data_IF_147750462664
#
_entry.id   IF_147750462664
#
_cell.length_a   1.000
_cell.length_b   1.000
_cell.length_c   1.000
_cell.angle_alpha   90.00
_cell.angle_beta   90.00
_cell.angle_gamma   90.00
#
_symmetry.space_group_name_H-M   'P 1'
#
loop_
_entity.id
_entity.type
_entity.pdbx_description
1 polymer ?
#
# COMPACT_ATOMS: atom_id res chain seq x y z
N UNK A 1 28.14 3.05 -6.94
CA UNK A 1 26.38 3.90 -7.33
C UNK A 1 25.58 3.27 -8.34
N UNK A 2 25.52 2.71 -9.42
CA UNK A 2 24.74 2.44 -9.96
C UNK A 2 24.50 0.85 -9.99
N UNK A 3 25.79 -0.18 -9.47
CA UNK A 3 25.59 -1.57 -9.08
C UNK A 3 24.76 -1.39 -7.78
N UNK A 4 25.51 -0.33 -6.65
CA UNK A 4 24.61 -0.84 -5.70
C UNK A 4 23.40 -0.92 -5.49
N UNK A 5 22.87 0.24 -6.29
CA UNK A 5 21.56 0.18 -6.37
C UNK A 5 20.48 -0.54 -6.91
N UNK A 6 21.52 -1.11 -8.05
CA UNK A 6 20.81 -2.36 -9.01
C UNK A 6 20.58 -3.70 -7.40
N UNK A 7 21.63 -3.72 -6.83
CA UNK A 7 21.66 -4.79 -5.85
C UNK A 7 20.62 -4.10 -4.24
N UNK A 8 20.83 -3.36 -4.36
CA UNK A 8 19.65 -2.81 -2.97
C UNK A 8 18.16 -2.93 -3.47
N UNK A 9 17.92 -2.49 -5.04
CA UNK A 9 17.19 -2.52 -5.67
C UNK A 9 16.40 -4.04 -5.84
N UNK A 10 17.42 -5.29 -6.02
CA UNK A 10 16.38 -6.31 -6.49
C UNK A 10 16.46 -7.28 -4.63
N UNK A 11 16.87 -6.69 -3.41
CA UNK A 11 16.55 -6.80 -1.68
C UNK A 11 14.99 -6.26 -1.51
N UNK A 12 14.66 -5.69 -2.77
CA UNK A 12 13.23 -4.84 -2.21
C UNK A 12 12.42 -5.21 -2.95
N UNK A 13 12.57 -5.72 -4.00
CA UNK A 13 11.36 -6.07 -5.23
C UNK A 13 11.66 -7.61 -5.52
N UNK A 14 10.48 -8.21 -5.84
CA UNK A 14 10.41 -10.06 -6.54
C UNK A 14 10.80 -9.95 -7.91
N UNK A 15 10.96 -8.58 -8.44
CA UNK A 15 10.89 -8.56 -9.78
C UNK A 15 12.57 -9.19 -10.29
N UNK A 16 12.62 -10.07 -10.96
CA UNK A 16 14.14 -10.00 -11.84
C UNK A 16 14.44 -9.13 -13.05
N UNK A 17 15.98 -8.71 -13.16
CA UNK A 17 16.20 -7.69 -14.18
C UNK A 17 14.60 -6.82 -14.30
N UNK A 18 14.10 -5.49 -13.68
CA UNK A 18 12.87 -4.68 -13.49
C UNK A 18 13.05 -3.98 -14.97
N UNK A 19 14.03 -3.52 -15.01
CA UNK A 19 14.31 -2.98 -16.66
C UNK A 19 13.78 -3.57 -17.86
N UNK A 20 14.06 -4.82 -17.79
CA UNK A 20 13.91 -5.31 -18.99
C UNK A 20 12.90 -6.72 -19.27
N UNK A 21 11.86 -6.52 -18.14
CA UNK A 21 11.18 -7.07 -18.00
C UNK A 21 9.49 -6.78 -17.96
N UNK A 22 8.71 -7.09 -18.87
CA UNK A 22 7.19 -6.89 -19.61
C UNK A 22 6.65 -6.75 -18.37
N UNK A 23 5.37 -5.89 -18.20
CA UNK A 23 4.01 -6.00 -17.28
C UNK A 23 3.64 -7.44 -17.07
N UNK A 24 3.93 -7.73 -18.35
CA UNK A 24 2.44 -9.04 -18.48
C UNK A 24 3.79 -10.11 -17.93
N UNK A 25 4.70 -10.41 -18.43
CA UNK A 25 5.79 -11.56 -17.52
C UNK A 25 5.63 -11.22 -16.22
N UNK A 26 5.83 -10.15 -15.39
CA UNK A 26 6.03 -9.43 -14.00
C UNK A 26 4.50 -10.36 -13.57
N UNK A 27 3.95 -10.14 -14.23
CA UNK A 27 2.41 -10.68 -13.72
C UNK A 27 2.37 -11.92 -13.42
N UNK A 28 3.05 -12.75 -15.05
CA UNK A 28 2.91 -14.17 -15.10
C UNK A 28 3.87 -14.66 -13.59
N UNK A 29 5.06 -14.01 -13.63
CA UNK A 29 6.25 -14.50 -12.73
C UNK A 29 5.48 -14.57 -11.03
N UNK A 30 4.92 -13.17 -10.45
CA UNK A 30 3.91 -13.21 -9.63
C UNK A 30 3.03 -14.10 -9.53
N UNK A 31 2.38 -14.59 -9.94
CA UNK A 31 1.17 -15.34 -10.10
C UNK A 31 2.10 -17.09 -9.73
N UNK A 32 2.55 -17.52 -10.06
CA UNK A 32 3.10 -18.69 -10.46
C UNK A 32 4.50 -18.46 -8.62
N UNK A 33 5.09 -17.46 -8.03
CA UNK A 33 5.81 -17.41 -7.18
C UNK A 33 4.61 -17.32 -6.09
N UNK A 34 3.73 -16.96 -6.35
CA UNK A 34 2.30 -16.57 -5.04
C UNK A 34 1.96 -18.35 -4.70
N UNK A 35 1.73 -18.50 -5.91
CA UNK A 35 1.10 -20.13 -5.86
C UNK A 35 2.47 -20.88 -5.17
N UNK A 36 3.81 -21.07 -5.64
CA UNK A 36 4.61 -21.46 -5.08
C UNK A 36 4.79 -21.32 -3.61
N UNK A 37 4.94 -20.49 -3.32
CA UNK A 37 4.21 -19.54 -1.60
C UNK A 37 3.27 -20.07 -0.85
N UNK A 38 2.03 -20.22 -1.42
CA UNK A 38 1.72 -20.56 -0.25
C UNK A 38 1.41 -22.11 -0.16
N UNK A 39 0.84 -21.80 1.60
CA UNK A 39 1.60 -23.05 2.53
C UNK A 39 0.17 -23.42 2.70
N UNK A 40 -0.52 -25.08 2.64
CA UNK A 40 -2.01 -25.16 3.36
C UNK A 40 -1.79 -25.41 4.82
N UNK A 41 -0.91 -26.00 4.79
CA UNK A 41 -0.50 -26.46 6.11
C UNK A 41 -0.72 -25.18 6.82
N UNK A 42 0.82 -24.06 6.67
CA UNK A 42 0.00 -22.48 7.21
C UNK A 42 -0.89 -21.71 7.66
N UNK A 43 -2.00 -21.70 6.62
CA UNK A 43 -2.75 -21.49 6.27
C UNK A 43 -3.91 -22.51 7.19
N UNK A 44 -4.38 -23.58 6.99
CA UNK A 44 -5.18 -24.31 8.28
C UNK A 44 -4.36 -24.36 9.79
N UNK A 45 -3.33 -24.33 10.20
CA UNK A 45 -2.44 -23.78 12.08
C UNK A 45 -3.36 -22.49 12.01
N UNK A 46 -3.13 -21.61 10.90
CA UNK A 46 -4.04 -19.90 11.31
C UNK A 46 -5.10 -19.98 11.45
N UNK A 47 -5.81 -20.68 10.73
CA UNK A 47 -7.24 -21.16 10.65
C UNK A 47 -8.04 -21.84 11.89
N UNK A 48 -6.96 -22.58 12.65
CA UNK A 48 -7.60 -23.21 13.78
C UNK A 48 -7.23 -23.16 15.26
N UNK A 49 -5.57 -22.08 14.79
CA UNK A 49 -5.32 -21.64 16.08
C UNK A 49 -5.43 -19.97 15.97
N UNK A 50 -6.60 -19.89 16.33
CA UNK A 50 -7.18 -18.28 15.65
C UNK A 50 -6.86 -17.15 17.17
N UNK A 51 -6.49 -17.40 18.50
CA UNK A 51 -6.68 -16.78 19.32
C UNK A 51 -5.31 -15.60 18.77
N UNK A 52 -4.17 -15.18 17.90
CA UNK A 52 -3.65 -14.31 17.76
C UNK A 52 -4.17 -14.07 16.53
N UNK A 53 -5.16 -14.15 15.58
CA UNK A 53 -5.52 -13.81 14.58
C UNK A 53 -6.97 -13.15 15.49
N UNK A 54 -7.39 -13.44 16.31
CA UNK A 54 -8.95 -12.56 16.87
C UNK A 54 -8.47 -12.03 17.83
N UNK A 55 -7.19 -11.60 18.16
CA UNK A 55 -6.49 -10.26 18.90
C UNK A 55 -6.56 -8.67 18.19
N UNK A 56 -5.83 -9.22 16.86
CA UNK A 56 -5.29 -8.60 15.64
C UNK A 56 -6.79 -8.15 15.45
N UNK A 57 -7.78 -8.58 14.96
CA UNK A 57 -8.76 -8.24 14.43
C UNK A 57 -9.45 -7.14 15.61
N UNK A 58 -9.37 -7.51 16.50
CA UNK A 58 -9.94 -6.60 17.81
C UNK A 58 -9.12 -5.14 17.70
N UNK A 59 -7.96 -5.00 17.24
CA UNK A 59 -7.06 -4.04 17.29
C UNK A 59 -7.74 -2.67 16.43
N UNK A 60 -8.02 -1.99 16.74
CA UNK A 60 -8.09 -0.64 16.97
C UNK A 60 -7.74 0.52 16.10
N UNK A 61 -7.52 0.46 14.53
CA UNK A 61 -6.57 1.77 14.06
C UNK A 61 -6.60 3.17 14.37
N UNK A 62 -5.66 3.85 14.35
CA UNK A 62 -5.74 5.36 14.75
C UNK A 62 -7.28 5.94 14.10
N UNK A 63 -7.03 5.58 12.39
CA UNK A 63 -8.29 6.01 11.33
C UNK A 63 -9.69 5.60 11.63
N UNK A 64 -9.33 4.76 12.77
CA UNK A 64 -11.42 4.10 12.93
C UNK A 64 -11.92 4.62 14.25
N UNK A 65 -11.07 5.66 14.48
CA UNK A 65 -11.57 7.13 15.44
C UNK A 65 -12.43 8.28 14.34
N UNK A 66 -12.23 8.14 12.75
CA UNK A 66 -12.58 8.88 12.07
C UNK A 66 -14.05 8.95 11.33
N UNK A 67 -14.92 9.53 11.81
CA UNK A 67 -16.32 9.47 11.80
C UNK A 67 -16.93 10.13 9.93
N UNK A 68 -17.84 9.65 10.01
CA UNK A 68 -18.27 10.13 8.11
C UNK A 68 -18.87 11.16 8.33
N UNK A 69 -19.37 11.92 9.58
CA UNK A 69 -20.21 13.13 9.98
C UNK A 69 -18.90 14.35 10.20
N UNK A 70 -17.83 14.04 9.89
CA UNK A 70 -16.76 15.18 10.37
C UNK A 70 -16.65 15.25 8.42
N UNK A 71 -16.92 14.85 7.63
CA UNK A 71 -17.28 15.60 5.96
C UNK A 71 -18.01 17.38 5.86
N UNK A 72 -18.85 17.54 7.56
CA UNK A 72 -19.10 18.95 7.24
C UNK A 72 -18.25 19.90 7.83
N UNK A 73 -17.12 19.43 8.56
CA UNK A 73 -16.31 20.51 9.64
C UNK A 73 -14.93 20.14 8.41
N UNK A 74 -14.76 19.93 6.88
CA UNK A 74 -13.61 20.02 6.19
C UNK A 74 -12.18 19.31 7.04
N UNK A 75 -11.01 19.66 6.09
CA UNK A 75 -10.05 19.41 6.26
C UNK A 75 -9.64 19.13 8.18
N UNK A 76 -10.23 19.36 8.89
CA UNK A 76 -9.58 20.34 10.78
C UNK A 76 -9.55 18.73 11.20
N UNK A 77 -10.04 17.60 10.46
CA UNK A 77 -9.97 16.22 11.44
C UNK A 77 -8.43 15.52 11.71
N UNK A 78 -7.57 15.87 10.16
CA UNK A 78 -6.58 15.46 10.62
C UNK A 78 -5.44 16.30 10.68
N UNK A 79 -4.74 15.91 11.70
CA UNK A 79 -3.98 17.04 12.32
C UNK A 79 -2.64 16.16 11.95
N UNK A 80 -1.62 16.81 11.17
CA UNK A 80 0.12 16.56 11.03
C UNK A 80 0.93 17.10 12.25
N UNK A 81 1.44 16.17 12.37
CA UNK A 81 3.10 16.37 13.33
C UNK A 81 3.91 17.46 12.70
N UNK A 82 4.69 18.08 13.59
CA UNK A 82 5.65 18.75 13.22
C UNK A 82 6.86 18.35 12.14
N UNK A 83 6.93 16.62 12.82
CA UNK A 83 7.52 16.16 11.55
C UNK A 83 7.51 15.82 10.34
N UNK A 84 6.24 15.31 10.48
CA UNK A 84 4.79 15.73 8.76
C UNK A 84 5.62 16.75 7.95
N UNK A 85 4.73 17.76 8.69
CA UNK A 85 5.02 18.81 8.11
C UNK A 85 6.78 19.48 7.20
N UNK A 86 7.60 19.04 8.13
CA UNK A 86 8.74 19.40 7.93
C UNK A 86 9.12 18.55 6.92
N UNK A 87 8.70 16.90 6.81
CA UNK A 87 8.90 16.47 5.65
C UNK A 87 8.05 16.43 4.38
N UNK A 88 6.49 16.61 4.51
CA UNK A 88 5.94 17.91 3.56
C UNK A 88 6.65 18.82 2.86
N UNK A 89 7.59 20.11 3.64
CA UNK A 89 8.18 20.87 2.65
C UNK A 89 9.72 20.83 2.00
N UNK A 90 10.25 18.93 2.63
CA UNK A 90 10.83 18.57 1.79
C UNK A 90 10.76 18.50 0.43
N UNK A 91 9.34 18.18 -0.27
CA UNK A 91 8.92 17.34 -1.27
C UNK A 91 9.01 18.56 -2.29
N UNK A 92 9.50 18.37 -3.67
CA UNK A 92 9.26 19.51 -4.69
C UNK A 92 7.97 19.04 -5.07
N UNK A 93 7.63 20.61 -5.66
CA UNK A 93 6.47 20.69 -5.51
C UNK A 93 5.93 20.55 -7.64
N UNK A 94 5.77 19.47 -7.80
CA UNK A 94 5.54 18.85 -8.79
C UNK A 94 4.31 18.37 -9.97
N UNK A 95 4.03 18.46 -11.02
CA UNK A 95 2.90 18.84 -11.57
C UNK A 95 2.59 17.51 -12.40
N UNK A 96 1.34 16.47 -11.91
CA UNK A 96 1.50 15.31 -13.02
C UNK A 96 -0.02 15.41 -14.17
N UNK A 97 0.79 15.09 -15.17
CA UNK A 97 0.01 15.15 -16.16
C UNK A 97 -0.32 14.08 -16.85
N UNK A 98 -1.68 13.14 -15.92
CA UNK A 98 -1.96 11.83 -15.87
C UNK A 98 -3.71 11.86 -16.89
N UNK A 99 -3.19 10.75 -18.06
CA UNK A 99 -4.34 10.83 -18.63
C UNK A 99 -5.31 9.95 -18.43
N UNK A 100 -6.71 9.80 -18.80
CA UNK A 100 -7.69 8.60 -17.97
C UNK A 100 -7.16 7.22 -17.54
N UNK A 101 -6.39 6.64 -18.07
CA UNK A 101 -5.72 5.44 -18.34
C UNK A 101 -4.68 5.20 -16.57
N UNK A 102 -3.90 5.95 -17.05
CA UNK A 102 -3.10 6.47 -15.98
C UNK A 102 -3.13 6.79 -14.94
N UNK A 103 -3.98 7.89 -14.89
CA UNK A 103 -5.01 8.63 -13.64
C UNK A 103 -5.63 7.14 -12.86
N UNK A 104 -6.27 6.24 -13.51
CA UNK A 104 -7.03 5.08 -13.24
C UNK A 104 -5.63 3.63 -12.47
N UNK A 105 -4.80 3.74 -13.24
CA UNK A 105 -3.92 2.84 -12.79
C UNK A 105 -3.40 3.50 -11.39
N UNK A 106 -2.86 4.80 -11.68
CA UNK A 106 -2.41 5.95 -9.66
C UNK A 106 -3.31 4.94 -8.92
N UNK A 107 -4.50 5.38 -8.90
CA UNK A 107 -5.89 4.96 -7.88
C UNK A 107 -5.73 3.66 -7.63
N UNK A 108 -5.61 2.84 -8.82
CA UNK A 108 -5.58 1.28 -8.40
C UNK A 108 -4.31 0.52 -7.40
N UNK A 109 -3.02 1.11 -7.91
CA UNK A 109 -1.63 1.09 -7.26
C UNK A 109 -1.39 1.83 -5.42
N UNK A 110 -2.27 3.19 -5.48
CA UNK A 110 -2.04 3.80 -4.41
C UNK A 110 -3.67 2.78 -3.49
N UNK A 111 -4.74 2.14 -4.30
CA UNK A 111 -5.47 0.92 -3.26
C UNK A 111 -4.54 -0.03 -2.86
N UNK A 112 -3.83 -0.46 -3.68
CA UNK A 112 -2.98 -1.47 -3.43
C UNK A 112 -2.28 -1.37 -2.28
N UNK A 113 -1.33 -0.05 -2.17
CA UNK A 113 -0.12 -0.14 -1.21
C UNK A 113 -1.13 0.19 0.06
N UNK A 114 -2.08 1.12 0.03
CA UNK A 114 -3.20 1.48 1.46
C UNK A 114 -3.38 -0.17 2.18
N UNK A 115 -4.03 -1.05 1.33
CA UNK A 115 -4.35 -2.45 1.44
C UNK A 115 -3.43 -3.03 2.40
N UNK A 116 -1.52 -3.09 1.88
CA UNK A 116 -0.90 -3.51 2.93
C UNK A 116 -0.43 -2.97 4.00
N UNK A 117 -0.47 -1.54 3.94
CA UNK A 117 0.22 -0.48 5.28
C UNK A 117 -1.16 -1.28 6.24
N UNK A 118 -2.59 -0.83 5.74
CA UNK A 118 -3.95 -1.19 6.63
C UNK A 118 -3.58 -2.69 6.89
N UNK A 119 -2.90 -3.26 6.78
CA UNK A 119 -3.07 -4.95 7.50
C UNK A 119 -1.64 -4.78 8.31
N UNK A 120 -0.83 -4.05 8.18
CA UNK A 120 0.37 -4.44 9.45
C UNK A 120 1.36 -2.80 9.40
N UNK A 121 1.17 -1.87 10.14
CA UNK A 121 1.85 -0.24 9.89
C UNK A 121 3.33 -0.27 10.25
N UNK A 122 3.61 -1.18 10.87
CA UNK A 122 5.15 -1.06 11.53
C UNK A 122 6.46 -1.94 10.77
N UNK A 123 5.68 -2.81 9.70
CA UNK A 123 6.89 -3.46 8.90
C UNK A 123 7.18 -3.30 7.92
N UNK A 124 8.38 -2.57 7.42
CA UNK A 124 8.85 -2.07 5.79
C UNK A 124 8.22 -3.43 5.43
N UNK A 125 8.79 -4.56 5.47
CA UNK A 125 8.82 -5.89 4.96
C UNK A 125 7.57 -6.59 4.72
N UNK A 126 6.55 -6.35 5.38
CA UNK A 126 5.06 -7.01 5.29
C UNK A 126 4.47 -5.71 4.10
N UNK A 127 4.69 -4.76 4.31
CA UNK A 127 3.90 -3.38 3.32
C UNK A 127 4.25 -3.29 2.11
N UNK A 128 5.69 -3.89 2.25
CA UNK A 128 6.22 -3.68 0.91
C UNK A 128 5.68 -4.91 0.16
N UNK A 129 6.27 -6.65 0.37
CA UNK A 129 4.97 -7.84 0.20
C UNK A 129 4.25 -8.06 0.18
N UNK A 130 3.36 -7.05 0.64
CA UNK A 130 2.17 -7.45 0.24
C UNK A 130 1.22 -6.33 -1.00
N UNK A 131 1.84 -5.70 -1.30
CA UNK A 131 1.62 -4.37 -2.33
C UNK A 131 1.99 -5.11 -3.83
N UNK A 132 1.37 -5.95 -4.42
CA UNK A 132 1.99 -6.14 -5.72
C UNK A 132 2.70 -4.54 -6.69
N UNK A 133 2.24 -3.63 -6.41
CA UNK A 133 2.86 -2.40 -6.61
C UNK A 133 4.13 -2.28 -6.68
N UNK A 134 4.48 -2.57 -5.25
CA UNK A 134 5.81 -2.06 -4.62
C UNK A 134 6.80 -3.41 -5.07
N UNK A 135 6.12 -4.91 -4.74
CA UNK A 135 7.42 -5.37 -5.20
C UNK A 135 7.35 -6.28 -6.34
N UNK A 136 5.93 -6.41 -7.05
CA UNK A 136 6.05 -6.60 -8.36
C UNK A 136 6.22 -6.09 -9.66
N UNK A 137 5.85 -4.68 -9.31
CA UNK A 137 6.26 -3.34 -9.93
C UNK A 137 4.77 -3.85 -11.18
N UNK A 138 3.94 -4.17 -10.23
CA UNK A 138 2.57 -4.88 -11.41
C UNK A 138 1.53 -3.68 -11.82
N UNK A 139 0.90 -3.45 -12.64
CA UNK A 139 0.03 -2.20 -12.90
C UNK A 139 -1.32 -3.35 -13.15
N UNK A 140 -2.45 -2.74 -12.37
CA UNK A 140 -3.95 -3.24 -12.53
C UNK A 140 -4.60 -2.26 -13.44
N UNK A 141 -5.41 -3.21 -14.18
CA UNK A 141 -6.95 -2.48 -14.63
C UNK A 141 -7.96 -2.36 -13.97
N UNK A 142 -8.43 -3.20 -12.89
CA UNK A 142 -9.35 -3.14 -12.10
C UNK A 142 -9.14 -3.33 -10.74
N UNK A 143 -9.83 -2.46 -10.00
CA UNK A 143 -10.09 -3.06 -8.42
C UNK A 143 -9.78 -4.28 -8.05
N UNK A 144 -11.05 -5.00 -8.74
CA UNK A 144 -11.01 -6.88 -8.43
C UNK A 144 -9.43 -7.47 -8.58
N UNK A 145 -8.89 -7.38 -9.21
CA UNK A 145 -7.21 -7.46 -9.54
C UNK A 145 -6.64 -7.16 -8.90
N UNK A 146 -6.80 -6.12 -7.72
CA UNK A 146 -6.26 -5.49 -6.64
C UNK A 146 -6.43 -6.40 -5.72
N UNK A 147 -7.61 -6.64 -5.17
CA UNK A 147 -8.16 -7.24 -3.98
C UNK A 147 -7.63 -8.36 -4.06
N UNK A 148 -7.44 -9.38 -5.21
CA UNK A 148 -7.26 -10.54 -5.15
C UNK A 148 -5.88 -11.19 -5.19
N UNK A 149 -5.12 -9.40 -5.73
CA UNK A 149 -3.75 -9.86 -5.71
C UNK A 149 -3.05 -9.52 -3.90
N UNK A 150 -3.46 -8.68 -3.28
CA UNK A 150 -3.37 -8.62 -1.93
C UNK A 150 -4.03 -9.88 -1.14
N UNK A 151 -5.13 -10.21 -1.19
CA UNK A 151 -5.57 -11.47 -0.48
C UNK A 151 -4.59 -12.58 -0.77
N UNK A 152 -3.90 -13.25 -2.13
CA UNK A 152 -3.35 -13.84 -2.58
C UNK A 152 -2.34 -14.05 -2.02
N UNK A 153 -1.42 -12.57 -1.24
CA UNK A 153 0.19 -12.30 -1.12
C UNK A 153 -0.40 -12.12 0.75
N UNK A 154 -1.68 -11.92 1.63
CA UNK A 154 -2.04 -11.98 2.93
C UNK A 154 -1.82 -13.52 3.22
N UNK A 155 -2.19 -14.82 2.45
CA UNK A 155 -2.30 -16.37 2.41
C UNK A 155 -1.15 -16.65 2.21
N UNK A 156 -0.21 -15.96 1.72
CA UNK A 156 0.99 -16.62 1.36
C UNK A 156 2.44 -16.16 2.50
N UNK A 157 2.53 -14.76 2.65
CA UNK A 157 3.81 -14.38 3.47
C UNK A 157 3.46 -14.37 4.51
N UNK A 158 2.93 -13.48 5.02
CA UNK A 158 3.16 -12.68 6.43
C UNK A 158 3.14 -13.89 7.78
N UNK A 159 3.43 -13.25 8.61
CA UNK A 159 3.24 -14.32 10.00
C UNK A 159 1.55 -14.91 10.13
N UNK A 160 0.67 -14.18 10.00
CA UNK A 160 -0.61 -14.06 10.30
C UNK A 160 -1.44 -14.67 8.77
N UNK A 161 -1.76 -16.12 8.53
CA UNK A 161 -2.33 -16.18 7.33
C UNK A 161 -3.65 -16.30 7.49
N UNK A 162 -4.99 -14.89 7.65
CA UNK A 162 -6.56 -15.80 7.54
C UNK A 162 -7.19 -14.71 7.22
N UNK A 163 -8.62 -15.17 6.17
CA UNK A 163 -8.84 -14.52 5.54
C UNK A 163 -9.54 -12.99 6.11
N UNK A 164 -9.88 -13.46 7.15
CA UNK A 164 -11.08 -12.59 8.00
C UNK A 164 -9.67 -11.18 8.10
N UNK A 165 -8.40 -11.53 8.28
CA UNK A 165 -7.50 -10.39 8.62
C UNK A 165 -7.77 -9.39 6.76
N UNK A 166 -7.91 -10.22 5.95
CA UNK A 166 -7.91 -9.53 4.20
C UNK A 166 -9.11 -8.61 4.17
N UNK A 167 -10.19 -9.40 4.82
CA UNK A 167 -11.65 -8.42 4.91
C UNK A 167 -11.27 -7.61 5.64
N UNK A 168 -10.45 -7.39 6.98
CA UNK A 168 -10.71 -6.62 7.93
C UNK A 168 -9.39 -5.06 7.24
N UNK A 169 -8.60 -5.42 6.67
CA UNK A 169 -7.70 -4.57 5.64
C UNK A 169 -8.67 -3.93 4.51
N UNK A 170 -9.48 -4.49 4.05
CA UNK A 170 -10.42 -3.78 3.04
C UNK A 170 -11.24 -2.78 3.50
N UNK A 171 -11.60 -3.60 4.72
CA UNK A 171 -12.83 -2.47 5.30
C UNK A 171 -11.78 -1.46 5.87
N UNK A 172 -10.41 -1.41 6.35
CA UNK A 172 -9.69 -0.01 7.10
C UNK A 172 -9.55 0.60 6.11
N UNK A 173 -8.89 0.20 4.44
CA UNK A 173 -8.49 1.06 3.71
C UNK A 173 -9.95 2.18 2.75
N UNK A 174 -11.21 1.51 2.82
CA UNK A 174 -12.30 2.07 2.44
C UNK A 174 -12.71 2.50 3.67
N UNK A 175 -12.35 2.76 4.96
CA UNK A 175 -12.67 3.74 5.51
C UNK A 175 -11.20 5.09 5.63
N UNK A 176 -10.42 4.68 5.43
CA UNK A 176 -9.21 5.83 4.86
C UNK A 176 -9.41 6.68 3.59
N UNK A 177 -10.04 5.65 2.96
CA UNK A 177 -9.83 6.66 1.27
C UNK A 177 -11.56 7.11 1.75
N UNK A 178 -12.51 7.22 2.16
CA UNK A 178 -13.86 7.95 2.66
C UNK A 178 -13.24 8.67 3.80
N UNK A 179 -12.27 8.79 4.70
CA UNK A 179 -11.61 9.82 5.35
C UNK A 179 -11.18 11.20 4.74
N UNK A 180 -10.88 10.80 3.05
CA UNK A 180 -10.63 11.80 2.34
C UNK A 180 -9.07 11.76 2.35
N UNK A 181 -8.42 12.95 1.41
CA UNK A 181 -7.05 12.62 0.92
C UNK A 181 -6.17 13.33 1.90
N UNK A 182 -6.52 14.01 3.32
CA UNK A 182 -5.39 13.98 4.39
C UNK A 182 -5.10 13.01 5.26
N UNK A 183 -6.38 12.04 4.92
CA UNK A 183 -6.19 10.79 5.95
C UNK A 183 -4.76 10.54 5.28
N UNK A 184 -5.28 9.86 3.95
CA UNK A 184 -4.25 8.91 2.66
C UNK A 184 -3.21 9.64 3.00
N UNK A 185 -2.95 10.84 2.68
CA UNK A 185 -1.56 11.52 3.20
C UNK A 185 -1.20 11.34 4.57
N UNK A 186 -1.66 11.28 5.67
CA UNK A 186 -0.80 11.00 6.43
C UNK A 186 -0.38 9.18 6.65
N UNK A 187 -1.62 8.58 6.16
CA UNK A 187 -0.86 7.15 5.89
C UNK A 187 0.56 7.06 4.52
N UNK A 188 0.63 7.51 3.73
CA UNK A 188 1.71 7.56 3.02
C UNK A 188 2.92 8.04 3.57
N UNK A 189 2.94 9.61 4.77
CA UNK A 189 3.71 9.67 5.00
C UNK A 189 4.36 8.58 6.21
N UNK A 190 3.45 8.16 7.17
CA UNK A 190 4.00 6.79 7.67
C UNK A 190 4.84 6.23 6.72
N UNK A 191 4.31 5.23 6.00
CA UNK A 191 4.75 4.21 4.90
C UNK A 191 6.21 5.02 4.69
N UNK A 192 6.57 6.26 3.94
CA UNK A 192 7.31 7.02 4.00
C UNK A 192 8.38 7.26 5.12
N UNK A 193 8.15 7.12 6.19
CA UNK A 193 9.15 7.25 7.66
C UNK A 193 9.48 6.26 7.67
N UNK A 194 8.92 5.11 7.76
CA UNK A 194 9.30 3.40 7.65
C UNK A 194 10.03 2.87 6.98
N UNK A 195 9.68 3.32 5.80
CA UNK A 195 10.98 3.11 4.72
C UNK A 195 12.24 4.27 4.84
N UNK A 196 12.20 4.82 4.96
CA UNK A 196 13.45 5.78 5.40
C UNK A 196 14.20 5.36 6.05
N UNK A 197 13.04 5.07 7.31
CA UNK A 197 14.31 4.60 8.51
C UNK A 197 14.42 2.84 8.28
N UNK A 198 14.39 1.92 7.07
CA UNK A 198 14.73 0.87 6.99
C UNK A 198 15.33 0.50 5.57
N UNK A 199 16.72 0.32 5.67
CA UNK A 199 17.25 0.32 4.29
C UNK A 199 17.17 -1.31 3.54
N UNK A 200 17.14 -1.28 2.58
CA UNK A 200 17.11 -0.19 1.25
C UNK A 200 16.21 0.34 1.48
N UNK A 201 14.54 -0.26 1.86
CA UNK A 201 13.24 0.01 1.21
C UNK A 201 13.29 1.51 1.09
N UNK A 202 14.05 2.54 1.55
CA UNK A 202 13.84 3.88 1.29
C UNK A 202 14.43 4.46 -0.62
N UNK A 203 14.30 3.03 -1.09
CA UNK A 203 14.38 3.23 -2.85
C UNK A 203 12.87 3.31 -3.32
N UNK A 204 11.72 2.57 -2.54
CA UNK A 204 10.42 2.84 -2.75
C UNK A 204 9.66 4.10 -2.53
N UNK A 205 10.66 4.75 -1.30
CA UNK A 205 9.78 6.51 -1.55
C UNK A 205 9.94 7.03 -3.15
N UNK A 206 11.35 7.32 -3.20
CA UNK A 206 12.02 7.20 -4.32
C UNK A 206 10.83 7.12 -5.70
N UNK A 207 10.64 5.76 -6.13
CA UNK A 207 9.81 5.35 -7.19
C UNK A 207 8.21 5.11 -6.95
N UNK A 208 7.78 5.27 -5.33
CA UNK A 208 5.98 5.64 -5.17
C UNK A 208 5.86 6.26 -4.54
N UNK A 209 6.38 6.16 -3.24
CA UNK A 209 5.68 7.02 -2.10
C UNK A 209 5.86 8.85 -2.19
N UNK A 210 6.95 9.37 -2.53
CA UNK A 210 7.04 10.69 -2.77
C UNK A 210 6.08 11.18 -3.59
N UNK A 211 6.25 10.49 -4.45
CA UNK A 211 5.18 11.01 -5.89
C UNK A 211 3.71 10.72 -5.33
N UNK A 212 3.28 9.68 -5.47
CA UNK A 212 1.98 9.52 -4.40
C UNK A 212 1.66 10.72 -3.14
N UNK A 213 2.47 10.97 -2.44
CA UNK A 213 2.45 12.17 -1.07
C UNK A 213 2.22 13.76 -1.68
N UNK A 214 2.50 13.93 -2.94
CA UNK A 214 2.67 14.63 -3.79
C UNK A 214 1.50 15.30 -4.78
N UNK A 215 1.12 14.04 -5.18
CA UNK A 215 -0.52 14.09 -6.59
C UNK A 215 -1.56 14.30 -5.34
N UNK A 216 -2.00 13.11 -4.19
CA UNK A 216 -2.79 13.18 -3.42
C UNK A 216 -3.67 14.62 -2.77
N UNK A 217 -2.38 15.53 -2.90
CA UNK A 217 -2.62 16.74 -2.20
C UNK A 217 -2.86 17.42 -3.68
N UNK A 218 -3.57 17.31 -4.68
CA UNK A 218 -3.70 17.91 -5.79
C UNK A 218 -5.11 17.39 -6.57
N UNK A 219 -5.12 16.04 -6.22
CA UNK A 219 -6.67 15.36 -6.58
C UNK A 219 -7.31 16.44 -6.00
N UNK A 220 -8.09 16.91 -6.94
CA UNK A 220 -9.81 17.64 -7.00
C UNK A 220 -10.60 16.53 -7.19
N UNK A 221 -11.51 16.68 -5.98
CA UNK A 221 -12.61 15.65 -6.06
C UNK A 221 -13.54 16.15 -7.29
N UNK A 222 -13.91 15.51 -8.52
CA UNK A 222 -15.16 15.96 -9.53
C UNK A 222 -16.21 15.21 -8.97
N UNK A 223 -17.06 15.85 -8.46
CA UNK A 223 -18.38 15.04 -8.15
C UNK A 223 -18.74 14.31 -9.37
N UNK A 224 -19.20 13.16 -9.52
CA UNK A 224 -20.14 12.82 -10.57
C UNK A 224 -21.45 13.98 -10.67
N UNK A 225 -20.75 14.65 -11.81
CA UNK A 225 -22.26 15.51 -12.12
C UNK A 225 -23.39 14.49 -12.45
N UNK A 226 -24.59 15.19 -11.75
CA UNK A 226 -25.91 14.39 -11.74
C UNK A 226 -26.42 14.42 -13.20
#
# INVERSE_FOLDING_TARGET
MLNTLKEELGDVIDVKNPEETLASDRRRARLEAEAIAFSSDHYLADLFEDDEINRLLKFTPWWSKLSPSMEQKGESAISFSDEEKEQLRKFTNRSFLLDKTTRCQAWLSLLDILLAYSYEVESPWTIRKLSGTLCWLETYSCSRDVLVSFGRRVLCYPLYRHFALVTSSVCDTAKILQSGKACVLKCLLDIHKIFRENDPAYILNDLYITDYCIWIQRVRYTSPEL
#
